data_IF_620309615561
#
_entry.id   IF_620309615561
#
_cell.length_a   1.000
_cell.length_b   1.000
_cell.length_c   1.000
_cell.angle_alpha   90.00
_cell.angle_beta   90.00
_cell.angle_gamma   90.00
#
_symmetry.space_group_name_H-M   'P 1'
#
loop_
_entity.id
_entity.type
_entity.pdbx_description
1 polymer ?
#
# COMPACT_ATOMS: atom_id res chain seq x y z
N UNK A 1 -7.10 13.36 6.16
CA UNK A 1 -6.11 13.60 5.28
C UNK A 1 -4.43 13.38 5.39
N UNK A 2 -4.19 13.34 7.23
CA UNK A 2 -2.79 12.44 7.86
C UNK A 2 -2.93 11.35 7.07
N UNK A 3 -4.49 10.58 7.67
CA UNK A 3 -4.55 9.21 7.72
C UNK A 3 -4.23 8.75 6.35
N UNK A 4 -5.13 9.19 5.14
CA UNK A 4 -5.12 9.24 4.00
C UNK A 4 -3.54 9.61 3.02
N UNK A 5 -2.89 9.95 3.75
CA UNK A 5 -1.69 10.59 3.03
C UNK A 5 -0.79 9.34 3.68
N UNK A 6 -0.51 8.69 4.98
CA UNK A 6 0.16 7.56 5.62
C UNK A 6 -0.28 6.32 4.88
N UNK A 7 -1.66 6.30 4.46
CA UNK A 7 -2.50 5.22 3.98
C UNK A 7 -1.74 5.22 2.28
N UNK A 8 -2.08 5.88 1.86
CA UNK A 8 -1.86 6.27 0.53
C UNK A 8 0.05 6.03 0.22
N UNK A 9 0.71 6.74 1.47
CA UNK A 9 2.36 6.78 1.28
C UNK A 9 2.29 5.21 1.62
N UNK A 10 1.75 4.16 2.38
CA UNK A 10 2.33 2.75 2.33
C UNK A 10 2.03 1.92 1.11
N UNK A 11 1.20 2.17 0.51
CA UNK A 11 0.96 1.38 -1.17
C UNK A 11 2.01 1.93 -1.77
N UNK A 12 2.44 3.44 -1.80
CA UNK A 12 3.28 4.13 -2.96
C UNK A 12 5.03 3.22 -2.41
N UNK A 13 4.91 3.39 -1.42
CA UNK A 13 6.28 2.54 -0.60
C UNK A 13 6.48 1.05 -0.93
N UNK A 14 5.55 0.42 -0.71
CA UNK A 14 5.35 -0.62 -0.66
C UNK A 14 5.88 -1.19 -2.31
N UNK A 15 5.07 -0.17 -3.21
CA UNK A 15 5.16 -0.82 -4.51
C UNK A 15 6.69 -0.24 -4.97
N UNK A 16 6.74 0.84 -4.63
CA UNK A 16 8.54 1.23 -4.74
C UNK A 16 9.49 0.18 -4.75
N UNK A 17 9.42 -0.05 -3.36
CA UNK A 17 10.27 -1.58 -2.50
C UNK A 17 10.66 -2.54 -3.27
N UNK A 18 9.37 -2.95 -3.69
CA UNK A 18 8.92 -4.29 -4.55
C UNK A 18 9.58 -4.09 -5.82
N UNK A 19 10.02 -3.11 -6.61
CA UNK A 19 10.56 -3.07 -7.77
C UNK A 19 9.04 -2.47 -8.67
N UNK A 20 8.03 -2.55 -8.36
CA UNK A 20 7.04 -1.78 -9.02
C UNK A 20 7.22 -0.17 -9.24
N UNK A 21 6.90 0.55 -10.38
CA UNK A 21 6.51 2.23 -10.59
C UNK A 21 5.53 2.69 -10.17
N UNK A 22 5.63 2.86 -9.26
CA UNK A 22 3.93 4.83 -8.99
C UNK A 22 4.15 5.16 -10.08
N UNK A 23 3.17 5.31 -11.06
CA UNK A 23 2.97 7.03 -11.67
C UNK A 23 2.71 7.47 -11.14
N UNK A 24 1.60 7.79 -10.25
CA UNK A 24 0.95 8.93 -9.06
C UNK A 24 0.26 8.23 -7.83
N UNK A 25 0.65 9.55 -7.40
CA UNK A 25 -0.26 8.90 -5.69
C UNK A 25 -0.87 10.00 -5.60
N UNK A 26 -2.25 10.25 -5.18
CA UNK A 26 -3.03 11.37 -4.48
C UNK A 26 -3.85 11.12 -3.12
N UNK A 27 -4.04 12.15 -2.22
CA UNK A 27 -4.83 11.81 -1.59
C UNK A 27 -6.29 13.22 -1.75
N UNK A 28 -6.01 14.06 -2.84
CA UNK A 28 -7.29 14.30 -3.53
C UNK A 28 -7.70 13.98 -5.17
N UNK A 29 -8.04 12.72 -5.10
CA UNK A 29 -8.51 12.48 -6.54
C UNK A 29 -9.81 13.02 -7.03
N UNK A 30 -9.73 13.18 -8.56
CA UNK A 30 -10.27 13.80 -9.47
C UNK A 30 -11.86 12.56 -8.70
N UNK A 31 -13.20 13.75 -8.43
CA UNK A 31 -14.63 13.31 -8.55
C UNK A 31 -14.88 12.76 -9.71
N UNK A 32 -14.50 11.98 -10.61
CA UNK A 32 -15.42 11.88 -12.13
C UNK A 32 -16.64 10.52 -11.58
N UNK A 33 -17.73 10.98 -11.42
CA UNK A 33 -18.96 10.40 -11.43
C UNK A 33 -18.65 9.01 -10.67
N UNK A 34 -17.53 8.35 -10.23
CA UNK A 34 -17.60 7.10 -9.40
C UNK A 34 -17.40 7.25 -8.05
N UNK A 35 -17.78 6.12 -7.00
CA UNK A 35 -17.62 6.32 -5.85
C UNK A 35 -16.45 7.02 -5.46
N UNK A 36 -16.96 7.95 -4.29
CA UNK A 36 -16.22 9.16 -3.61
C UNK A 36 -14.73 8.21 -2.87
N UNK A 37 -13.25 8.41 -3.65
CA UNK A 37 -12.25 7.90 -3.37
C UNK A 37 -11.60 9.10 -2.74
N UNK A 38 -10.74 8.30 -1.78
CA UNK A 38 -10.48 9.39 -0.33
C UNK A 38 -8.98 9.65 -0.85
N UNK A 39 -8.74 8.56 -2.07
CA UNK A 39 -7.21 8.74 -2.14
C UNK A 39 -6.97 7.67 -3.67
N UNK A 40 -6.09 7.88 -4.23
CA UNK A 40 -5.78 6.94 -5.28
C UNK A 40 -4.22 6.57 -5.73
N UNK A 41 -3.92 5.60 -5.68
CA UNK A 41 -2.14 5.07 -5.85
C UNK A 41 -2.47 4.26 -7.26
N UNK A 42 -1.26 4.77 -8.20
CA UNK A 42 -1.24 3.88 -9.34
C UNK A 42 0.00 3.55 -9.54
N UNK A 43 0.11 1.73 -9.55
CA UNK A 43 0.78 0.92 -9.64
C UNK A 43 1.40 0.42 -11.22
N UNK A 44 2.20 0.50 -11.62
CA UNK A 44 2.59 -0.30 -13.11
C UNK A 44 3.84 -1.43 -13.21
N UNK A 45 3.76 -2.47 -12.91
CA UNK A 45 4.88 -3.68 -13.18
C UNK A 45 5.05 -3.65 -14.41
N UNK A 46 6.37 -3.64 -14.62
CA UNK A 46 7.02 -3.97 -16.07
C UNK A 46 6.46 -5.36 -16.49
N UNK A 47 5.96 -5.50 -17.66
CA UNK A 47 5.63 -6.83 -18.21
C UNK A 47 6.61 -7.64 -18.26
N UNK A 48 6.25 -8.48 -18.23
CA UNK A 48 7.27 -9.99 -18.65
C UNK A 48 8.28 -9.91 -17.75
N UNK A 49 8.25 -9.72 -16.30
CA UNK A 49 9.51 -9.61 -15.49
C UNK A 49 8.90 -10.70 -14.23
N UNK A 50 7.49 -10.57 -14.12
CA UNK A 50 6.96 -11.40 -13.06
C UNK A 50 6.15 -12.06 -13.43
N UNK A 51 6.06 -13.73 -12.60
CA UNK A 51 5.40 -14.34 -12.92
C UNK A 51 3.80 -14.12 -12.33
N UNK A 52 2.62 -15.03 -13.02
CA UNK A 52 1.48 -14.45 -12.39
C UNK A 52 1.70 -14.66 -10.22
N UNK A 53 2.23 -15.55 -10.05
CA UNK A 53 2.19 -15.83 -8.79
C UNK A 53 3.08 -14.68 -7.91
N UNK A 54 4.50 -14.28 -8.57
CA UNK A 54 4.80 -13.18 -7.96
C UNK A 54 4.29 -11.86 -8.25
N UNK A 55 3.47 -11.84 -8.78
CA UNK A 55 2.57 -10.80 -9.27
C UNK A 55 1.47 -10.47 -8.31
N UNK A 56 0.65 -11.73 -8.09
CA UNK A 56 -0.35 -11.40 -6.59
C UNK A 56 0.39 -11.48 -5.44
N UNK A 57 1.41 -12.12 -5.32
CA UNK A 57 1.77 -11.87 -4.01
C UNK A 57 2.63 -10.51 -3.88
N UNK A 58 3.38 -10.02 -4.79
CA UNK A 58 3.85 -7.95 -4.57
C UNK A 58 2.09 -7.33 -4.10
N UNK A 59 1.02 -7.98 -5.28
CA UNK A 59 0.18 -6.76 -5.26
C UNK A 59 -0.63 -7.37 -3.63
N UNK A 60 -0.60 -8.02 -3.15
CA UNK A 60 -1.42 -8.36 -2.01
C UNK A 60 -0.39 -7.48 -1.06
N UNK A 61 0.46 -7.47 -0.83
CA UNK A 61 1.56 -6.65 0.12
C UNK A 61 1.61 -5.18 -0.26
N UNK A 62 1.15 -5.00 -1.56
CA UNK A 62 1.40 -3.26 -1.53
C UNK A 62 -0.60 -3.14 -0.92
N UNK A 63 -1.51 -3.92 -1.70
CA UNK A 63 -2.76 -3.92 -1.20
C UNK A 63 -2.89 -3.56 0.78
N UNK A 64 -2.36 -4.79 0.94
CA UNK A 64 -2.21 -4.66 2.89
C UNK A 64 -1.25 -3.57 3.08
N UNK A 65 -0.38 -2.60 2.83
CA UNK A 65 0.71 -1.97 2.77
C UNK A 65 -0.42 -0.49 3.31
N UNK A 66 -0.88 0.27 3.00
CA UNK A 66 -1.90 1.45 3.27
C UNK A 66 -2.48 1.13 4.19
N UNK A 67 -3.46 0.04 4.86
CA UNK A 67 -3.76 -0.34 6.25
C UNK A 67 -2.85 -0.20 7.23
N UNK A 68 -1.92 -1.03 6.97
CA UNK A 68 -0.64 -1.29 7.71
C UNK A 68 -0.21 0.56 8.24
N UNK A 69 0.31 1.03 7.04
CA UNK A 69 0.92 2.62 7.31
C UNK A 69 -0.38 3.36 8.28
N UNK A 70 -1.38 3.40 8.10
CA UNK A 70 -2.36 4.03 8.87
C UNK A 70 -2.26 3.46 10.15
N UNK A 71 -2.13 2.01 10.44
CA UNK A 71 -2.33 1.77 12.15
C UNK A 71 -1.36 2.02 12.71
N UNK A 72 0.22 2.21 12.04
CA UNK A 72 1.45 2.72 12.78
C UNK A 72 1.47 4.34 12.91
N UNK A 73 0.91 4.90 11.88
CA UNK A 73 0.26 6.10 12.27
C UNK A 73 -0.06 7.03 13.49
N UNK A 74 -1.76 5.72 13.36
CA UNK A 74 -2.25 6.06 14.33
C UNK A 74 -2.36 5.75 15.46
N UNK A 75 -1.32 4.38 15.73
CA UNK A 75 -1.09 3.63 17.18
C UNK A 75 -1.78 3.03 17.48
N UNK A 76 -3.06 2.65 16.41
CA UNK A 76 -4.29 2.17 16.91
C UNK A 76 -4.11 0.44 16.35
N UNK A 77 -4.23 -0.42 16.66
CA UNK A 77 -4.40 -2.08 15.95
C UNK A 77 -5.17 -2.58 15.79
N UNK A 78 -6.33 -2.12 14.61
CA UNK A 78 -7.40 -2.24 14.20
C UNK A 78 -7.36 -3.66 13.27
N UNK A 79 -8.02 -4.71 12.73
CA UNK A 79 -8.31 -5.65 11.99
C UNK A 79 -8.21 -4.87 10.61
N UNK A 80 -8.01 -5.45 9.92
CA UNK A 80 -8.47 -5.05 8.19
C UNK A 80 -9.43 -5.20 8.20
N UNK A 81 -10.68 -5.84 8.54
CA UNK A 81 -11.75 -6.04 8.02
C UNK A 81 -12.67 -5.53 9.13
N UNK A 82 -12.40 -4.40 10.16
CA UNK A 82 -13.45 -4.05 11.10
C UNK A 82 -13.02 -2.26 10.61
N UNK A 83 -12.79 -1.95 9.96
CA UNK A 83 -12.62 -0.35 9.35
C UNK A 83 -13.15 -0.21 7.80
N UNK A 84 -13.48 0.30 8.09
CA UNK A 84 -14.92 0.27 6.53
C UNK A 84 -14.00 1.08 4.96
N UNK A 85 -13.15 1.91 5.56
CA UNK A 85 -12.16 2.05 5.03
C UNK A 85 -11.32 1.59 3.94
N UNK A 86 -10.88 0.28 4.35
CA UNK A 86 -9.72 -1.01 4.74
C UNK A 86 -10.34 -1.84 3.48
N UNK A 87 -11.98 -1.55 3.33
CA UNK A 87 -12.64 -2.95 3.09
C UNK A 87 -12.01 -3.28 1.51
N UNK A 88 -11.47 -2.17 0.88
CA UNK A 88 -11.83 -2.77 -0.50
C UNK A 88 -9.99 -3.03 -0.83
N UNK A 89 -8.87 -2.40 -0.11
CA UNK A 89 -7.73 -3.56 0.08
C UNK A 89 -7.60 -4.64 0.36
N UNK A 90 -8.78 -4.82 1.56
CA UNK A 90 -8.78 -5.99 1.99
C UNK A 90 -9.46 -7.19 0.83
N UNK A 91 -10.49 -6.77 0.27
CA UNK A 91 -11.14 -7.66 -0.93
C UNK A 91 -10.50 -7.76 -2.00
N UNK A 92 -9.22 -6.56 -2.53
CA UNK A 92 -8.50 -6.72 -3.64
C UNK A 92 -7.69 -7.86 -2.79
N UNK A 93 -6.77 -7.45 -2.07
CA UNK A 93 -6.10 -9.08 -1.28
C UNK A 93 -6.73 -10.42 -1.28
N UNK A 94 -7.93 -10.35 -1.36
CA UNK A 94 -8.40 -11.53 -0.82
C UNK A 94 -9.18 -12.13 -2.55
N UNK A 95 -8.99 -11.82 -3.40
CA UNK A 95 -9.40 -11.56 -4.83
C UNK A 95 -7.98 -12.60 -5.35
N UNK A 96 -7.00 -11.53 -4.87
CA UNK A 96 -5.19 -11.86 -5.13
C UNK A 96 -5.15 -12.95 -4.64
N UNK A 97 -5.45 -13.86 -3.42
CA UNK A 97 -4.84 -14.61 -2.56
C UNK A 97 -5.41 -16.07 -3.13
N UNK A 98 -6.81 -15.73 -3.80
CA UNK A 98 -7.15 -17.08 -3.79
C UNK A 98 -6.39 -18.07 -5.26
N UNK A 99 -6.08 -17.23 -5.75
CA UNK A 99 -5.68 -18.72 -7.33
C UNK A 99 -4.01 -19.28 -6.02
N UNK A 100 -3.81 -18.60 -5.09
CA UNK A 100 -2.40 -18.53 -4.11
C UNK A 100 -3.07 -19.62 -3.34
N UNK A 101 -3.92 -19.24 -2.58
CA UNK A 101 -4.52 -20.19 -1.47
C UNK A 101 -5.56 -20.70 -1.32
N UNK A 102 -5.96 -21.41 -2.12
CA UNK A 102 -7.72 -21.58 -2.92
C UNK A 102 -8.48 -21.99 -1.15
N UNK A 103 -7.44 -22.64 -0.70
CA UNK A 103 -8.38 -23.26 0.87
C UNK A 103 -8.83 -21.60 1.70
N UNK A 104 -10.23 -21.73 1.86
CA UNK A 104 -10.23 -20.55 2.30
C UNK A 104 -9.88 -20.30 3.97
N UNK A 105 -9.62 -21.44 5.17
CA UNK A 105 -8.94 -21.35 6.18
C UNK A 105 -7.63 -20.70 6.08
N UNK A 106 -6.86 -21.47 5.08
CA UNK A 106 -5.24 -21.14 4.71
C UNK A 106 -5.19 -19.80 4.24
N UNK A 107 -6.09 -19.76 3.51
CA UNK A 107 -6.56 -17.99 2.84
C UNK A 107 -7.01 -16.90 3.54
N UNK A 108 -7.39 -17.37 4.54
CA UNK A 108 -7.49 -16.10 6.08
C UNK A 108 -6.32 -15.98 6.85
N UNK A 109 -5.80 -17.22 7.42
CA UNK A 109 -4.22 -17.34 7.75
C UNK A 109 -3.37 -16.77 7.10
N UNK A 110 -3.43 -16.91 6.37
CA UNK A 110 -2.23 -16.37 4.95
C UNK A 110 -2.45 -14.76 4.88
N UNK A 111 -3.75 -14.20 4.80
CA UNK A 111 -4.42 -12.79 5.04
C UNK A 111 -3.96 -11.73 6.67
N UNK A 112 -4.23 -12.86 7.71
CA UNK A 112 -3.55 -11.93 8.75
C UNK A 112 -2.38 -12.16 9.22
N UNK A 113 -2.18 -12.66 8.54
CA UNK A 113 -0.06 -12.63 8.78
C UNK A 113 0.62 -11.60 7.92
N UNK A 114 0.04 -11.62 6.57
CA UNK A 114 1.15 -11.05 5.89
C UNK A 114 0.75 -8.81 6.41
N UNK A 115 -0.30 -8.49 7.31
CA UNK A 115 -0.35 -7.72 7.59
C UNK A 115 0.24 -7.07 8.84
N UNK A 116 0.77 -8.45 9.31
CA UNK A 116 1.51 -8.20 10.78
C UNK A 116 2.58 -8.82 10.22
N UNK A 117 3.68 -9.08 9.34
CA UNK A 117 4.61 -9.35 8.79
C UNK A 117 4.91 -8.20 8.02
N UNK A 118 4.06 -6.85 7.35
CA UNK A 118 4.05 -5.86 7.18
C UNK A 118 4.45 -4.64 8.04
N UNK A 119 3.25 -5.28 9.15
CA UNK A 119 3.67 -4.03 10.25
C UNK A 119 5.22 -3.69 11.13
N UNK A 120 5.34 -5.32 11.31
CA UNK A 120 7.26 -5.51 11.43
C UNK A 120 8.24 -4.71 10.18
N UNK A 121 7.86 -4.73 9.24
CA UNK A 121 8.69 -4.28 8.00
C UNK A 121 8.56 -2.62 8.20
N UNK A 122 7.34 -2.34 7.80
CA UNK A 122 7.09 -1.13 7.76
C UNK A 122 7.78 0.29 9.37
N UNK A 123 7.66 -0.62 10.43
CA UNK A 123 8.07 -0.07 11.34
C UNK A 123 9.52 -0.20 11.78
N UNK A 124 10.09 -0.85 10.77
CA UNK A 124 11.56 -1.44 10.97
C UNK A 124 12.31 0.47 10.09
N UNK A 125 13.66 0.80 10.97
CA UNK A 125 14.45 2.27 9.94
C UNK A 125 15.04 1.19 8.76
N UNK A 126 15.43 1.85 7.78
CA UNK A 126 14.70 3.12 7.46
C UNK A 126 13.50 3.56 6.74
N UNK A 127 12.63 2.28 6.95
CA UNK A 127 11.65 2.13 6.18
C UNK A 127 10.16 2.93 6.38
N UNK A 128 10.36 3.13 8.09
CA UNK A 128 9.35 4.11 8.87
C UNK A 128 9.38 5.73 8.12
N UNK A 129 10.93 6.23 8.17
CA UNK A 129 11.35 7.36 7.69
C UNK A 129 11.03 7.26 6.45
N UNK A 130 11.46 6.48 5.62
CA UNK A 130 10.49 6.65 4.42
C UNK A 130 9.64 6.89 3.49
N UNK A 131 8.19 5.85 4.67
CA UNK A 131 7.00 6.21 4.22
C UNK A 131 6.26 7.79 4.62
N UNK A 132 7.02 8.06 5.98
CA UNK A 132 6.61 9.10 6.46
C UNK A 132 7.20 10.65 5.77
N UNK A 133 8.23 10.22 5.19
CA UNK A 133 8.53 11.20 4.26
C UNK A 133 7.78 11.70 3.10
N UNK A 134 7.26 10.23 2.44
CA UNK A 134 6.37 10.40 1.72
C UNK A 134 4.91 10.71 1.97
N UNK A 135 4.36 10.26 3.29
CA UNK A 135 3.21 11.13 3.63
C UNK A 135 3.96 12.42 3.52
N UNK A 136 4.82 12.89 4.57
CA UNK A 136 4.72 14.45 4.54
C UNK A 136 4.60 15.47 2.93
N UNK A 137 5.24 14.98 2.00
CA UNK A 137 4.89 15.30 0.83
C UNK A 137 3.61 15.13 -0.01
N UNK A 138 2.90 14.15 0.69
CA UNK A 138 2.16 14.15 -0.22
C UNK A 138 1.05 15.34 0.87
N UNK A 139 1.09 14.98 1.79
CA UNK A 139 0.89 16.15 2.66
C UNK A 139 0.15 17.85 2.10
N UNK A 140 1.90 18.14 1.58
CA UNK A 140 1.89 19.03 1.41
C UNK A 140 2.10 19.72 -0.36
N UNK A 141 1.76 18.79 -0.92
CA UNK A 141 1.28 18.77 -2.67
C UNK A 141 0.31 18.12 -2.87
N UNK A 142 -0.43 17.22 -2.06
CA UNK A 142 -1.75 16.69 -2.93
C UNK A 142 -1.49 15.52 -3.49
N UNK A 143 -0.53 15.81 -4.65
CA UNK A 143 -0.15 14.37 -5.54
C UNK A 143 1.03 14.56 -5.50
N UNK A 144 1.73 13.28 -5.71
CA UNK A 144 3.43 12.85 -5.89
C UNK A 144 3.31 12.26 -7.29
N UNK A 145 4.05 12.38 -8.47
CA UNK A 145 4.32 12.04 -9.40
C UNK A 145 5.61 10.79 -9.34
N UNK A 146 5.62 9.92 -10.49
CA UNK A 146 6.85 8.57 -10.27
C UNK A 146 8.35 9.34 -9.59
N UNK A 147 8.52 10.36 -10.43
CA UNK A 147 9.84 10.94 -10.36
C UNK A 147 10.04 11.39 -8.67
N UNK A 148 8.99 11.79 -7.89
CA UNK A 148 9.09 12.94 -6.67
C UNK A 148 8.55 11.16 -5.64
N UNK A 149 7.79 10.20 -6.15
CA UNK A 149 7.71 9.10 -5.56
C UNK A 149 9.03 8.39 -5.05
N UNK A 150 9.87 8.11 -6.78
CA UNK A 150 11.20 7.44 -6.34
C UNK A 150 12.29 8.13 -5.90
N UNK A 151 12.23 9.09 -6.13
CA UNK A 151 13.58 10.39 -5.29
C UNK A 151 13.18 10.39 -3.95
N UNK A 152 12.24 10.57 -3.27
CA UNK A 152 12.03 10.56 -1.91
C UNK A 152 12.51 8.99 -1.30
N UNK A 153 12.00 7.98 -2.13
CA UNK A 153 11.94 6.66 -1.30
C UNK A 153 13.40 5.57 -1.38
N UNK A 154 14.32 6.70 -2.79
CA UNK A 154 15.71 6.17 -2.83
C UNK A 154 16.74 6.99 -1.65
N UNK A 155 16.24 8.15 -1.81
CA UNK A 155 16.93 9.08 -0.52
C UNK A 155 17.03 8.00 0.51
N UNK A 156 15.95 7.20 0.82
CA UNK A 156 16.41 6.58 2.29
C UNK A 156 16.65 4.88 1.68
N UNK A 157 16.46 4.48 1.21
CA UNK A 157 16.72 2.75 0.56
C UNK A 157 18.31 2.45 -0.51
N UNK A 158 18.78 3.80 -0.73
CA UNK A 158 19.68 3.40 -1.82
C UNK A 158 19.66 3.05 -3.24
#
# INVERSE_FOLDING_TARGET
>A
METTAYHEAGHAFMATRLGGKVRSVTIDPDNDDGPERFGDTQVVWRKGRLSDHEFRERAIQVSLAGPVAEMLYTGDPYHPGLVAEWANDWQTAWDLAEPLVPDLRRRLVYLEQTPRDLYHLLNAEPNWSALASLADNLLAHETLEEEEVTDIVNEWLG
#
